data_IF_908260690330
#
_entry.id   IF_908260690330
#
_cell.length_a   1.000
_cell.length_b   1.000
_cell.length_c   1.000
_cell.angle_alpha   90.00
_cell.angle_beta   90.00
_cell.angle_gamma   90.00
#
_symmetry.space_group_name_H-M   'P 1'
#
loop_
_entity.id
_entity.type
_entity.pdbx_description
1 polymer ?
#
# COMPACT_ATOMS: atom_id res chain seq x y z
N UNK A 1 -17.19 37.95 -38.71
CA UNK A 1 -16.43 38.34 -37.08
C UNK A 1 -17.10 38.29 -35.97
N UNK A 2 -16.45 38.08 -35.11
CA UNK A 2 -16.76 37.36 -33.76
C UNK A 2 -17.12 38.41 -32.77
N UNK A 3 -18.48 38.89 -32.37
CA UNK A 3 -18.58 40.08 -31.32
C UNK A 3 -17.99 39.66 -29.88
N UNK A 4 -17.44 38.87 -29.70
CA UNK A 4 -16.20 38.59 -28.78
C UNK A 4 -15.90 39.85 -28.18
N UNK A 5 -16.06 40.49 -27.09
CA UNK A 5 -15.42 41.00 -26.23
C UNK A 5 -14.11 40.96 -25.65
N UNK A 6 -12.90 41.46 -25.66
CA UNK A 6 -11.55 41.46 -25.17
C UNK A 6 -11.73 42.18 -24.01
N UNK A 7 -10.98 41.63 -22.96
CA UNK A 7 -10.08 42.40 -22.28
C UNK A 7 -8.85 43.40 -22.05
N UNK A 8 -9.14 44.89 -21.85
CA UNK A 8 -8.52 45.90 -21.86
C UNK A 8 -6.88 45.96 -20.81
N UNK A 9 -6.02 44.86 -21.38
CA UNK A 9 -5.06 44.71 -20.78
C UNK A 9 -3.61 45.62 -20.32
N UNK A 10 -4.27 46.87 -20.93
CA UNK A 10 -3.92 48.55 -20.49
C UNK A 10 -3.54 49.08 -19.45
N UNK A 11 -4.88 48.29 -18.80
CA UNK A 11 -5.62 48.79 -17.82
C UNK A 11 -4.98 47.64 -16.08
N UNK A 12 -4.06 47.09 -16.68
CA UNK A 12 -3.22 46.27 -15.70
C UNK A 12 -2.70 46.69 -14.81
N UNK A 13 -2.60 46.29 -13.44
CA UNK A 13 -1.33 47.06 -12.48
C UNK A 13 -0.53 46.15 -12.08
N UNK A 14 1.09 46.23 -12.33
CA UNK A 14 1.71 45.54 -11.87
C UNK A 14 2.72 45.97 -10.92
N UNK A 15 2.91 44.69 -9.86
CA UNK A 15 3.57 45.12 -8.67
C UNK A 15 5.29 44.56 -8.88
N UNK A 16 6.30 45.11 -8.13
CA UNK A 16 7.67 44.92 -8.00
C UNK A 16 7.78 43.55 -7.48
N UNK A 17 8.76 43.04 -7.75
CA UNK A 17 9.23 41.35 -7.34
C UNK A 17 9.24 41.30 -5.80
N UNK A 18 9.83 42.46 -4.83
CA UNK A 18 9.92 43.14 -3.96
C UNK A 18 8.87 42.95 -2.99
N UNK A 19 7.58 43.57 -3.10
CA UNK A 19 6.41 43.53 -2.77
C UNK A 19 5.69 41.64 -2.59
N UNK A 20 5.84 40.76 -3.55
CA UNK A 20 6.22 39.48 -3.39
C UNK A 20 6.19 38.59 -2.78
N UNK A 21 5.37 38.05 -1.92
CA UNK A 21 6.49 36.72 -0.90
C UNK A 21 6.30 35.94 -1.82
N UNK A 22 7.60 35.64 -1.88
CA UNK A 22 8.14 34.22 -2.80
C UNK A 22 8.08 33.05 -1.98
N UNK A 23 7.80 32.24 -2.35
CA UNK A 23 7.56 30.89 -1.45
C UNK A 23 8.83 29.64 -1.46
N UNK A 24 9.50 30.30 -2.41
CA UNK A 24 10.85 29.11 -3.12
C UNK A 24 12.07 29.87 -2.52
N UNK A 25 13.30 29.51 -2.02
CA UNK A 25 14.75 30.07 -2.45
C UNK A 25 15.24 29.04 -2.57
N UNK A 26 16.73 29.78 -2.88
CA UNK A 26 17.71 28.82 -3.17
C UNK A 26 18.22 27.25 -1.91
N UNK A 27 17.47 27.81 -0.57
CA UNK A 27 17.85 26.37 0.11
C UNK A 27 16.79 25.22 -0.15
N UNK A 28 15.78 25.46 -0.75
CA UNK A 28 14.75 24.66 -1.22
C UNK A 28 15.23 23.69 -2.48
N UNK A 29 16.37 23.99 -2.82
CA UNK A 29 16.48 23.36 -4.73
C UNK A 29 17.41 22.36 -4.32
N UNK A 30 17.58 21.13 -5.11
CA UNK A 30 17.85 20.14 -5.46
C UNK A 30 19.29 20.37 -6.11
N UNK A 31 20.23 19.35 -5.14
CA UNK A 31 22.14 19.08 -5.89
C UNK A 31 22.27 18.14 -6.68
N UNK A 32 23.20 18.57 -7.54
CA UNK A 32 23.76 17.28 -8.24
C UNK A 32 24.94 16.50 -7.44
N UNK A 33 25.27 15.17 -7.75
CA UNK A 33 25.68 14.11 -7.13
C UNK A 33 27.14 15.07 -7.81
N UNK A 34 28.33 15.05 -6.46
CA UNK A 34 29.79 15.78 -6.65
C UNK A 34 30.77 14.99 -7.28
N UNK A 35 31.80 15.03 -8.39
CA UNK A 35 32.24 14.06 -8.75
C UNK A 35 33.48 13.12 -7.89
N UNK A 36 33.74 13.83 -6.68
CA UNK A 36 34.05 12.84 -5.68
C UNK A 36 33.63 13.12 -4.34
N UNK A 37 32.05 12.88 -4.41
CA UNK A 37 31.08 13.13 -3.30
C UNK A 37 30.89 11.77 -2.82
N UNK A 38 30.21 11.76 -2.00
CA UNK A 38 29.71 10.01 -1.50
C UNK A 38 28.40 9.40 -2.62
N UNK A 39 28.60 8.42 -2.93
CA UNK A 39 28.05 7.94 -3.60
C UNK A 39 26.39 7.55 -2.73
N UNK A 40 26.67 7.11 -1.23
CA UNK A 40 25.52 7.24 -0.79
C UNK A 40 24.07 7.24 -1.37
N UNK A 41 22.84 6.25 -0.43
CA UNK A 41 21.67 6.60 -0.55
C UNK A 41 21.34 7.91 0.14
N UNK A 42 22.20 8.42 1.41
CA UNK A 42 22.03 9.06 2.42
C UNK A 42 22.26 10.47 1.31
N UNK A 43 23.37 10.68 0.81
CA UNK A 43 23.78 11.81 0.00
C UNK A 43 22.76 12.17 -0.81
N UNK A 44 22.10 10.88 -1.99
CA UNK A 44 20.55 11.43 -3.04
C UNK A 44 19.80 11.63 -2.50
N UNK A 45 19.63 11.22 -1.11
CA UNK A 45 18.31 11.92 -0.23
C UNK A 45 18.56 12.81 0.09
N UNK A 46 19.55 12.86 0.40
CA UNK A 46 19.70 14.40 1.16
C UNK A 46 19.68 15.82 0.17
N UNK A 47 20.23 15.23 -1.10
CA UNK A 47 20.12 16.32 -2.61
C UNK A 47 18.98 16.57 -2.94
N UNK A 48 17.58 16.08 -2.87
CA UNK A 48 16.43 15.98 -3.11
C UNK A 48 16.28 17.60 -2.45
N UNK A 49 14.91 17.94 -3.48
CA UNK A 49 14.48 19.64 -3.08
C UNK A 49 13.40 19.31 -1.53
N UNK A 50 13.47 20.59 -0.93
CA UNK A 50 12.66 20.43 0.10
C UNK A 50 11.46 21.09 -0.19
N UNK A 51 10.32 20.51 -1.10
CA UNK A 51 9.26 21.19 -1.47
C UNK A 51 8.81 20.11 -1.89
N UNK A 52 6.75 20.76 -1.81
CA UNK A 52 5.99 19.74 -2.64
C UNK A 52 5.92 18.05 -2.53
N UNK A 53 6.35 16.87 -3.81
CA UNK A 53 5.76 15.72 -3.05
C UNK A 53 7.52 15.16 -2.42
N UNK A 54 8.62 15.74 -2.47
CA UNK A 54 9.92 15.45 -2.20
C UNK A 54 9.81 15.59 -0.33
N UNK A 55 9.19 16.76 -0.20
CA UNK A 55 8.64 16.86 1.25
C UNK A 55 7.78 15.86 2.06
N UNK A 56 6.53 15.91 1.06
CA UNK A 56 6.03 15.03 1.43
C UNK A 56 6.39 13.43 1.40
N UNK A 57 6.98 13.04 1.01
CA UNK A 57 7.72 11.72 0.95
C UNK A 57 8.98 11.35 2.43
N UNK A 58 9.74 12.99 2.43
CA UNK A 58 10.72 12.57 3.46
C UNK A 58 9.63 12.86 4.92
N UNK A 59 8.51 13.41 5.02
CA UNK A 59 7.37 13.47 6.19
C UNK A 59 7.00 11.97 6.24
N UNK A 60 6.73 11.25 4.95
CA UNK A 60 6.02 10.30 5.44
C UNK A 60 7.07 8.58 5.97
N UNK A 61 8.37 8.91 5.20
CA UNK A 61 9.26 8.27 5.66
C UNK A 61 9.42 8.37 6.99
N UNK A 62 9.26 9.52 7.74
CA UNK A 62 9.90 9.73 8.69
C UNK A 62 8.48 9.51 9.96
N UNK A 63 7.54 9.96 9.36
CA UNK A 63 6.44 8.83 10.26
C UNK A 63 6.40 7.39 10.64
N UNK A 64 6.45 6.78 9.81
CA UNK A 64 6.70 5.44 9.07
C UNK A 64 8.27 4.98 10.72
N UNK A 65 9.34 5.52 10.20
CA UNK A 65 10.28 5.47 11.07
C UNK A 65 9.89 5.51 13.00
N UNK A 66 9.24 6.69 12.78
CA UNK A 66 8.54 7.16 13.97
C UNK A 66 7.34 6.39 14.63
N UNK A 67 6.52 5.51 14.06
CA UNK A 67 5.10 4.96 14.39
C UNK A 67 5.90 3.47 14.66
N UNK A 68 7.35 3.31 14.29
CA UNK A 68 7.52 1.74 14.04
C UNK A 68 8.13 1.30 15.59
N UNK A 69 7.68 0.28 16.06
CA UNK A 69 7.53 -0.52 17.25
C UNK A 69 6.83 0.43 18.08
N UNK A 70 5.38 1.40 17.73
CA UNK A 70 4.59 2.48 18.38
C UNK A 70 3.88 2.91 18.34
N UNK A 71 3.32 2.77 17.42
CA UNK A 71 2.16 2.76 16.54
C UNK A 71 1.35 1.96 15.84
N UNK A 72 0.15 1.70 15.25
CA UNK A 72 0.38 0.88 14.14
C UNK A 72 0.49 1.81 12.86
N UNK A 73 1.41 0.97 11.68
CA UNK A 73 1.05 0.95 10.59
C UNK A 73 0.94 -0.21 9.68
N UNK A 74 -0.29 0.08 9.21
CA UNK A 74 -1.11 -0.55 8.19
C UNK A 74 -1.10 -0.30 6.81
N UNK A 75 -0.87 -1.41 6.11
CA UNK A 75 -0.33 -1.72 5.09
C UNK A 75 -1.50 -2.17 4.03
N UNK A 76 -2.46 -1.45 3.14
CA UNK A 76 -2.92 -1.83 1.69
C UNK A 76 -2.52 -1.98 0.59
N UNK A 77 -2.23 -3.13 -0.23
CA UNK A 77 -1.68 -3.61 -1.09
C UNK A 77 -2.67 -3.93 -2.29
N UNK A 78 -2.10 -3.77 -3.50
CA UNK A 78 -2.58 -4.18 -4.76
C UNK A 78 -1.09 -4.94 -5.12
N UNK A 79 -2.03 -5.58 -6.38
CA UNK A 79 -1.08 -6.68 -7.31
C UNK A 79 0.35 -6.14 -7.42
N UNK A 80 -0.16 -5.18 -8.18
CA UNK A 80 1.10 -4.32 -9.26
C UNK A 80 2.45 -4.15 -8.15
N UNK A 81 2.00 -3.89 -6.76
CA UNK A 81 3.22 -3.84 -6.16
C UNK A 81 4.23 -5.17 -5.88
N UNK A 82 3.31 -6.46 -6.14
CA UNK A 82 3.93 -7.55 -5.56
C UNK A 82 4.48 -8.37 -6.89
N UNK A 83 3.90 -7.37 -7.48
CA UNK A 83 4.01 -7.96 -9.60
C UNK A 83 5.62 -7.46 -9.68
N UNK A 84 6.16 -6.05 -9.81
CA UNK A 84 6.96 -5.44 -9.54
C UNK A 84 8.42 -5.90 -8.86
N UNK A 85 8.26 -7.16 -8.03
CA UNK A 85 9.04 -7.23 -7.30
C UNK A 85 9.19 -6.24 -5.69
N UNK A 86 8.48 -5.59 -5.42
CA UNK A 86 8.56 -5.29 -4.07
C UNK A 86 8.34 -6.18 -2.51
N UNK A 87 8.08 -7.09 -2.54
CA UNK A 87 7.81 -8.22 -1.69
C UNK A 87 9.35 -8.02 -0.38
N UNK A 88 10.60 -7.89 -1.03
CA UNK A 88 11.43 -8.36 -0.25
C UNK A 88 11.81 -6.77 0.56
N UNK A 89 11.22 -5.80 -0.13
CA UNK A 89 11.44 -4.49 0.63
C UNK A 89 10.16 -4.55 1.96
N UNK A 90 8.84 -4.80 1.67
CA UNK A 90 8.19 -4.95 2.46
C UNK A 90 8.59 -5.64 3.73
N UNK A 91 8.90 -7.25 3.55
CA UNK A 91 9.53 -8.34 4.12
C UNK A 91 10.47 -7.15 5.11
N UNK A 92 11.51 -6.69 4.63
CA UNK A 92 12.16 -5.54 5.59
C UNK A 92 11.75 -5.13 6.61
N UNK A 93 11.04 -4.10 6.43
CA UNK A 93 10.12 -3.26 6.70
C UNK A 93 9.04 -3.85 7.82
N UNK A 94 8.90 -5.40 7.62
CA UNK A 94 8.17 -6.09 8.90
C UNK A 94 8.90 -6.68 9.80
N UNK A 95 10.30 -6.95 9.10
CA UNK A 95 11.35 -7.69 10.27
C UNK A 95 12.22 -6.54 10.71
N UNK A 96 11.87 -4.91 10.56
CA UNK A 96 12.38 -4.13 11.60
C UNK A 96 11.28 -3.35 12.35
N UNK A 97 10.10 -4.33 12.46
CA UNK A 97 8.89 -4.12 13.16
C UNK A 97 8.56 -2.57 12.77
N UNK A 98 7.95 -2.01 11.62
CA UNK A 98 7.79 -0.93 10.95
C UNK A 98 5.79 -1.15 10.84
N UNK A 99 6.27 -2.18 10.22
CA UNK A 99 4.54 -2.77 9.20
C UNK A 99 4.11 -3.47 10.60
N UNK A 100 2.59 -3.17 11.08
CA UNK A 100 1.94 -4.15 12.02
C UNK A 100 0.59 -4.68 11.72
N UNK A 101 0.51 -4.16 10.16
CA UNK A 101 -1.18 -5.18 9.69
C UNK A 101 -0.84 -5.33 8.09
N UNK A 102 -0.85 -6.10 7.77
CA UNK A 102 -0.93 -6.19 6.46
C UNK A 102 -2.40 -6.23 5.98
N UNK A 103 -2.94 -5.66 4.51
CA UNK A 103 -3.93 -6.16 3.99
C UNK A 103 -4.15 -5.87 2.76
N UNK A 104 -4.73 -6.61 2.13
CA UNK A 104 -4.35 -7.19 0.70
C UNK A 104 -5.79 -7.31 -0.35
N UNK A 105 -5.64 -6.51 -1.34
CA UNK A 105 -6.27 -7.20 -2.05
C UNK A 105 -6.16 -8.69 -2.62
N UNK A 106 -7.34 -9.56 -3.41
CA UNK A 106 -6.84 -10.74 -3.80
C UNK A 106 -5.39 -11.02 -5.22
N UNK A 107 -5.79 -9.92 -5.98
CA UNK A 107 -4.62 -10.00 -6.86
C UNK A 107 -3.10 -10.01 -5.93
N UNK A 108 -3.09 -9.03 -5.09
CA UNK A 108 -1.97 -9.00 -4.01
C UNK A 108 -1.67 -10.28 -3.01
N UNK A 109 -2.66 -11.02 -3.21
CA UNK A 109 -2.51 -12.28 -2.16
C UNK A 109 -1.99 -13.16 -3.27
N UNK A 110 -2.60 -13.12 -4.50
CA UNK A 110 -2.34 -14.32 -5.65
C UNK A 110 -1.04 -14.66 -5.65
N UNK A 111 -0.53 -13.04 -6.38
CA UNK A 111 0.90 -12.98 -6.70
C UNK A 111 2.16 -12.98 -5.97
N UNK A 112 1.23 -12.62 -4.17
CA UNK A 112 2.77 -13.25 -3.01
C UNK A 112 2.59 -14.80 -3.31
N UNK A 113 1.20 -15.29 -3.24
CA UNK A 113 1.42 -16.55 -2.43
C UNK A 113 2.13 -17.36 -3.92
N UNK A 114 2.10 -17.03 -5.42
CA UNK A 114 2.42 -17.79 -6.46
C UNK A 114 4.21 -17.23 -6.11
N UNK A 115 4.08 -16.45 -5.90
CA UNK A 115 6.10 -16.27 -5.86
C UNK A 115 6.67 -17.17 -4.85
N UNK A 116 5.77 -17.26 -3.46
CA UNK A 116 6.22 -17.99 -2.56
C UNK A 116 6.11 -19.72 -3.03
N UNK A 117 5.11 -19.82 -3.46
CA UNK A 117 5.22 -21.37 -3.52
C UNK A 117 5.70 -22.23 -5.07
N UNK A 118 5.75 -20.93 -6.28
CA UNK A 118 6.28 -21.82 -7.01
C UNK A 118 7.59 -20.94 -7.85
N UNK A 119 7.75 -19.45 -6.93
CA UNK A 119 9.24 -18.77 -7.33
C UNK A 119 8.52 -17.68 -8.88
N UNK A 120 7.47 -18.12 -9.06
CA UNK A 120 7.34 -17.03 -9.92
C UNK A 120 5.75 -16.51 -10.47
N UNK A 121 5.52 -15.39 -10.66
CA UNK A 121 3.84 -15.11 -10.81
C UNK A 121 3.91 -14.48 -12.30
N UNK A 122 2.65 -13.71 -12.49
CA UNK A 122 1.72 -13.41 -13.69
C UNK A 122 2.10 -14.08 -15.01
N UNK A 123 0.96 -14.68 -15.80
CA UNK A 123 0.95 -14.52 -17.32
C UNK A 123 0.60 -14.11 -18.14
N UNK A 124 0.73 -14.50 -19.82
CA UNK A 124 0.56 -13.52 -20.62
C UNK A 124 -0.86 -13.45 -20.65
N UNK A 125 -1.60 -11.94 -20.64
CA UNK A 125 -2.66 -11.97 -20.22
C UNK A 125 -3.82 -12.09 -21.56
N UNK A 126 -2.69 -11.02 -22.62
CA UNK A 126 -3.22 -11.02 -23.87
C UNK A 126 -3.08 -12.62 -24.46
N UNK A 127 -2.69 -13.18 -24.24
CA UNK A 127 -2.44 -15.20 -24.87
C UNK A 127 -3.89 -15.79 -23.97
N UNK A 128 -3.39 -15.93 -22.91
CA UNK A 128 -4.63 -16.06 -22.16
C UNK A 128 -6.09 -16.18 -22.37
N UNK A 129 -6.33 -14.83 -22.38
CA UNK A 129 -7.92 -14.40 -23.01
C UNK A 129 -8.06 -15.23 -24.54
N UNK A 130 -7.32 -14.95 -25.24
CA UNK A 130 -7.67 -15.85 -26.38
C UNK A 130 -7.72 -17.28 -26.63
N UNK A 131 -7.48 -18.08 -25.70
CA UNK A 131 -7.99 -19.15 -25.39
C UNK A 131 -8.48 -19.96 -24.64
N UNK A 132 -8.88 -18.92 -23.38
CA UNK A 132 -9.47 -19.28 -22.05
C UNK A 132 -8.65 -19.43 -21.00
N UNK A 133 -7.86 -19.62 -21.15
CA UNK A 133 -6.69 -20.00 -20.30
C UNK A 133 -6.13 -19.23 -18.95
N UNK A 134 -6.57 -18.20 -19.23
CA UNK A 134 -6.38 -16.77 -18.69
C UNK A 134 -6.90 -17.07 -16.88
N UNK A 135 -6.22 -17.08 -16.00
CA UNK A 135 -6.27 -17.31 -14.50
C UNK A 135 -6.23 -18.50 -14.51
N UNK A 136 -6.44 -19.53 -15.12
CA UNK A 136 -6.81 -21.03 -15.36
C UNK A 136 -5.51 -21.99 -14.80
N UNK A 137 -4.19 -21.15 -13.98
CA UNK A 137 -3.36 -22.13 -13.19
C UNK A 137 -4.22 -23.07 -11.98
N UNK A 138 -3.94 -24.74 -12.52
CA UNK A 138 -4.68 -25.69 -11.71
C UNK A 138 -4.06 -25.62 -10.22
N UNK A 139 -3.22 -25.51 -9.92
CA UNK A 139 -2.20 -25.34 -8.75
C UNK A 139 -2.36 -23.97 -7.65
N UNK A 140 -2.16 -23.27 -8.20
CA UNK A 140 -2.76 -21.97 -7.75
C UNK A 140 -4.27 -21.77 -7.36
N UNK A 141 -4.91 -22.10 -8.28
CA UNK A 141 -6.87 -22.33 -7.74
C UNK A 141 -7.21 -23.41 -7.18
N UNK A 142 -6.31 -24.54 -6.85
CA UNK A 142 -6.81 -25.48 -6.06
C UNK A 142 -6.11 -25.35 -4.65
N UNK A 143 -4.90 -25.24 -4.77
CA UNK A 143 -4.53 -24.74 -3.29
C UNK A 143 -4.91 -23.86 -2.49
N UNK A 144 -4.97 -22.53 -3.07
CA UNK A 144 -5.90 -21.53 -2.15
C UNK A 144 -6.92 -21.62 -2.14
N UNK A 145 -8.20 -22.58 -2.85
CA UNK A 145 -8.95 -22.40 -2.56
C UNK A 145 -9.35 -23.63 -1.38
N UNK A 146 -8.28 -24.75 -1.77
CA UNK A 146 -8.41 -25.44 -0.48
C UNK A 146 -7.72 -24.48 0.67
N UNK A 147 -7.55 -23.82 0.85
CA UNK A 147 -6.61 -23.15 2.04
C UNK A 147 -7.92 -22.37 2.71
N UNK A 148 -8.50 -21.78 1.59
CA UNK A 148 -9.68 -20.69 2.10
C UNK A 148 -10.86 -21.55 2.65
N UNK A 149 -11.05 -22.58 2.07
CA UNK A 149 -12.33 -23.29 2.57
C UNK A 149 -12.11 -24.19 4.19
N UNK A 150 -10.21 -24.87 4.38
CA UNK A 150 -10.20 -24.68 5.42
C UNK A 150 -10.22 -24.08 6.54
N UNK A 151 -10.12 -22.50 6.17
CA UNK A 151 -10.36 -21.64 7.18
C UNK A 151 -11.40 -21.01 7.51
N UNK A 152 -12.39 -21.26 6.70
CA UNK A 152 -14.16 -21.15 6.58
C UNK A 152 -14.25 -21.84 7.91
N UNK A 153 -14.47 -23.68 7.64
CA UNK A 153 -14.39 -24.76 8.69
C UNK A 153 -13.72 -24.17 10.13
N UNK A 154 -12.50 -23.59 10.24
CA UNK A 154 -11.58 -23.23 11.39
C UNK A 154 -12.13 -22.02 12.27
N UNK A 155 -12.61 -21.17 10.91
CA UNK A 155 -13.27 -19.82 11.86
C UNK A 155 -12.08 -18.67 11.44
N UNK A 156 -11.09 -19.02 10.69
CA UNK A 156 -10.48 -18.20 10.13
C UNK A 156 -10.41 -17.23 9.09
N UNK A 157 -9.77 -15.96 8.89
CA UNK A 157 -9.55 -15.35 7.57
C UNK A 157 -8.96 -16.00 6.69
N UNK A 158 -9.15 -15.26 5.65
CA UNK A 158 -7.87 -15.78 4.24
C UNK A 158 -6.89 -15.37 4.66
N UNK A 159 -6.19 -14.09 5.16
CA UNK A 159 -5.27 -14.16 5.52
C UNK A 159 -4.44 -15.17 6.01
N UNK A 160 -4.65 -15.49 7.37
CA UNK A 160 -4.63 -16.41 8.02
C UNK A 160 -4.58 -18.04 7.09
N UNK A 161 -5.31 -18.26 6.81
CA UNK A 161 -5.58 -19.09 5.98
C UNK A 161 -4.47 -19.48 4.80
N UNK A 162 -4.29 -18.71 3.94
CA UNK A 162 -3.33 -18.92 3.57
C UNK A 162 -1.85 -18.58 4.37
N UNK A 163 -1.63 -18.05 4.99
CA UNK A 163 -0.25 -18.46 5.84
C UNK A 163 -0.01 -19.38 5.95
N UNK A 164 -1.00 -20.21 6.63
CA UNK A 164 -0.98 -21.29 7.35
C UNK A 164 -0.82 -22.42 6.77
N UNK A 165 -1.36 -22.52 5.17
CA UNK A 165 -1.29 -23.20 4.01
C UNK A 165 0.41 -22.78 3.98
N UNK A 166 0.73 -21.82 3.33
CA UNK A 166 2.47 -21.84 2.96
C UNK A 166 2.93 -22.39 3.97
N UNK A 167 3.06 -21.94 5.17
CA UNK A 167 3.84 -22.62 6.73
C UNK A 167 4.06 -24.17 6.13
N UNK A 168 3.01 -25.22 6.08
CA UNK A 168 2.59 -26.15 5.77
C UNK A 168 2.61 -26.66 4.93
N UNK A 169 2.80 -26.18 3.64
CA UNK A 169 3.25 -26.11 2.49
C UNK A 169 4.44 -27.55 2.34
N UNK A 170 5.49 -27.13 3.34
CA UNK A 170 6.71 -28.12 3.25
C UNK A 170 8.03 -26.96 2.16
N UNK A 171 8.05 -27.53 0.91
CA UNK A 171 9.01 -27.14 0.38
C UNK A 171 8.28 -25.49 -0.40
N UNK A 172 8.72 -24.57 -0.27
CA UNK A 172 8.35 -22.97 -0.86
C UNK A 172 9.62 -22.77 -1.81
N UNK A 173 9.36 -22.21 -3.01
CA UNK A 173 10.03 -21.80 -4.00
C UNK A 173 10.78 -20.51 -3.81
N UNK A 174 10.80 -19.47 -3.46
CA UNK A 174 10.69 -18.37 -3.26
C UNK A 174 9.96 -17.45 -1.74
N UNK A 175 10.36 -18.03 -0.87
CA UNK A 175 10.14 -17.85 1.01
C UNK A 175 10.50 -16.15 1.33
N UNK A 176 11.48 -16.16 0.84
CA UNK A 176 12.25 -14.55 1.03
C UNK A 176 11.55 -13.85 -0.03
N UNK A 177 10.90 -13.70 -0.78
CA UNK A 177 10.15 -12.64 -1.12
C UNK A 177 8.79 -12.96 -0.84
N UNK A 178 8.78 -13.15 0.09
CA UNK A 178 6.88 -13.10 0.64
C UNK A 178 6.68 -12.25 1.50
N UNK A 179 5.71 -11.64 0.80
CA UNK A 179 5.05 -10.83 2.33
C UNK A 179 4.02 -11.68 3.20
N UNK A 180 3.39 -12.87 2.75
CA UNK A 180 2.64 -13.60 3.36
C UNK A 180 3.49 -14.45 4.47
N UNK A 181 4.44 -14.70 3.57
CA UNK A 181 5.65 -15.97 5.10
C UNK A 181 5.95 -14.86 6.01
N UNK A 182 6.92 -13.16 5.40
CA UNK A 182 7.61 -12.62 6.34
C UNK A 182 6.03 -12.11 7.34
N UNK A 183 4.89 -12.02 7.02
CA UNK A 183 4.07 -11.72 8.26
C UNK A 183 4.04 -12.60 9.33
N UNK A 184 3.45 -13.93 8.58
CA UNK A 184 3.78 -15.36 9.54
C UNK A 184 5.00 -15.43 10.51
N UNK A 185 6.18 -15.35 9.98
CA UNK A 185 6.98 -15.28 10.99
C UNK A 185 7.55 -14.10 11.91
N UNK A 186 6.70 -13.10 11.41
CA UNK A 186 6.24 -11.89 12.68
C UNK A 186 5.48 -11.95 13.37
N UNK A 187 4.28 -12.83 13.42
CA UNK A 187 3.10 -12.88 14.11
C UNK A 187 2.23 -11.52 13.35
N UNK A 188 2.10 -11.24 12.41
CA UNK A 188 1.70 -9.95 12.11
C UNK A 188 0.24 -10.30 11.54
N UNK A 189 -0.69 -9.66 11.57
CA UNK A 189 -2.03 -10.27 10.89
C UNK A 189 -2.16 -9.58 9.43
N UNK A 190 -2.57 -10.75 8.97
CA UNK A 190 -2.88 -10.32 7.44
C UNK A 190 -4.43 -10.41 7.11
N UNK A 191 -4.69 -9.74 6.51
CA UNK A 191 -6.37 -9.72 5.75
C UNK A 191 -6.56 -10.01 4.25
N UNK A 192 -7.04 -10.28 3.59
CA UNK A 192 -7.30 -10.58 2.58
C UNK A 192 -8.98 -10.08 2.05
N UNK A 193 -9.13 -9.47 1.11
CA UNK A 193 -10.01 -8.83 0.30
C UNK A 193 -10.70 -9.30 -0.51
N UNK A 194 -11.36 -10.06 -1.10
CA UNK A 194 -11.72 -10.99 -2.32
C UNK A 194 -13.01 -10.09 -2.87
N UNK A 195 -12.33 -10.40 -4.11
CA UNK A 195 -13.09 -9.19 -5.15
C UNK A 195 -13.65 -10.67 -5.79
N UNK A 196 -15.35 -10.71 -5.38
CA UNK A 196 -15.71 -12.15 -6.26
C UNK A 196 -16.21 -11.80 -7.47
N UNK A 197 -15.18 -13.01 -8.25
CA UNK A 197 -15.53 -12.63 -10.03
C UNK A 197 -14.42 -12.23 -10.32
N UNK A 198 -13.41 -11.23 -9.70
CA UNK A 198 -12.26 -10.53 -10.16
C UNK A 198 -11.06 -11.21 -9.84
N UNK A 199 -11.09 -12.31 -8.99
CA UNK A 199 -9.81 -12.79 -8.43
C UNK A 199 -9.65 -13.99 -9.16
N UNK A 200 -8.46 -14.33 -9.72
CA UNK A 200 -8.37 -15.73 -10.97
C UNK A 200 -9.24 -16.60 -10.45
N UNK A 201 -8.41 -17.32 -8.92
CA UNK A 201 -8.48 -18.55 -8.05
C UNK A 201 -10.40 -18.75 -8.23
N UNK A 202 -11.29 -17.62 -8.36
CA UNK A 202 -12.60 -17.75 -8.54
C UNK A 202 -13.06 -18.38 -10.09
N UNK A 203 -12.14 -18.75 -10.84
CA UNK A 203 -12.73 -19.33 -11.78
C UNK A 203 -12.54 -21.37 -11.58
N UNK A 204 -11.94 -21.46 -10.96
CA UNK A 204 -11.42 -22.80 -10.68
C UNK A 204 -12.44 -23.22 -9.63
N UNK A 205 -12.95 -25.14 -10.08
CA UNK A 205 -13.82 -25.72 -9.34
C UNK A 205 -14.11 -25.84 -8.44
N UNK A 206 -13.07 -25.76 -7.58
CA UNK A 206 -12.80 -25.57 -6.59
C UNK A 206 -13.43 -24.65 -5.31
N UNK A 207 -13.54 -23.39 -6.30
CA UNK A 207 -14.05 -22.03 -5.29
C UNK A 207 -15.40 -22.17 -4.87
N UNK A 208 -15.44 -21.99 -3.16
CA UNK A 208 -16.52 -21.94 -2.52
C UNK A 208 -16.85 -20.50 -2.21
N UNK A 209 -17.84 -20.23 -3.25
CA UNK A 209 -18.62 -18.49 -2.68
C UNK A 209 -18.97 -18.45 -0.94
N UNK A 210 -19.53 -19.18 -0.59
CA UNK A 210 -19.54 -18.91 1.45
C UNK A 210 -17.94 -19.24 1.54
N UNK A 211 -17.59 -19.82 1.40
CA UNK A 211 -16.12 -19.69 2.08
C UNK A 211 -15.51 -18.51 2.05
N UNK A 212 -15.55 -18.14 0.55
CA UNK A 212 -14.39 -16.61 0.24
C UNK A 212 -15.62 -15.98 1.23
N UNK A 213 -16.83 -15.50 1.22
CA UNK A 213 -17.62 -14.83 1.71
C UNK A 213 -17.61 -14.72 3.44
N UNK A 214 -17.73 -15.97 3.65
CA UNK A 214 -17.55 -16.39 5.16
C UNK A 214 -15.63 -15.86 5.74
N UNK A 215 -14.46 -15.97 4.68
CA UNK A 215 -13.21 -15.24 5.18
C UNK A 215 -12.88 -14.07 5.06
N UNK A 216 -13.55 -13.49 3.72
CA UNK A 216 -13.45 -12.16 3.50
C UNK A 216 -13.89 -10.93 4.63
N UNK A 217 -15.03 -11.61 4.89
CA UNK A 217 -15.72 -11.17 6.22
C UNK A 217 -15.17 -10.90 7.31
N UNK A 218 -14.43 -12.14 7.44
CA UNK A 218 -14.17 -12.70 8.97
C UNK A 218 -12.83 -10.97 8.86
N UNK A 219 -11.94 -11.51 7.48
CA UNK A 219 -10.57 -10.21 7.55
C UNK A 219 -11.13 -8.78 7.23
N UNK A 220 -12.48 -8.88 7.35
CA UNK A 220 -12.64 -7.45 7.71
C UNK A 220 -13.11 -7.23 8.68
N UNK A 221 -13.36 -7.92 9.56
CA UNK A 221 -13.79 -7.44 10.89
C UNK A 221 -12.31 -7.51 11.86
N UNK A 222 -11.96 -7.80 11.08
CA UNK A 222 -9.95 -8.29 11.72
C UNK A 222 -9.54 -6.85 11.55
N UNK A 223 -9.40 -5.95 10.54
CA UNK A 223 -9.07 -4.75 9.48
C UNK A 223 -9.04 -3.68 10.12
N UNK A 224 -10.63 -3.95 10.65
CA UNK A 224 -11.21 -2.69 11.71
C UNK A 224 -10.96 -2.89 13.19
N UNK A 225 -10.46 -4.31 13.69
CA UNK A 225 -10.03 -4.45 14.88
C UNK A 225 -8.40 -3.40 15.16
N UNK A 226 -7.38 -3.42 13.96
CA UNK A 226 -6.36 -3.23 13.98
C UNK A 226 -6.25 -1.64 13.90
N UNK A 227 -7.39 -1.06 13.22
CA UNK A 227 -7.27 0.34 13.02
C UNK A 227 -7.34 1.38 14.72
N UNK A 228 -7.76 1.11 15.82
CA UNK A 228 -7.56 1.72 16.57
C UNK A 228 -5.98 2.27 17.33
N UNK A 229 -5.14 1.26 17.09
CA UNK A 229 -3.93 1.54 17.24
C UNK A 229 -3.03 2.50 16.42
N UNK A 230 -3.95 3.22 15.56
CA UNK A 230 -3.55 4.29 14.71
C UNK A 230 -3.80 5.38 15.46
N UNK A 231 -4.68 5.50 16.63
CA UNK A 231 -4.69 7.08 17.01
C UNK A 231 -3.23 7.22 17.35
N UNK A 232 -3.28 8.57 17.14
CA UNK A 232 -2.60 9.89 17.39
C UNK A 232 -0.94 9.34 17.07
N UNK A 233 -0.67 9.40 16.09
CA UNK A 233 0.51 9.14 15.44
C UNK A 233 0.82 7.87 14.34
N UNK A 234 -0.10 7.25 14.39
CA UNK A 234 0.29 5.90 13.71
C UNK A 234 0.21 6.18 11.94
N UNK A 235 0.37 4.73 11.36
CA UNK A 235 0.13 5.38 9.61
C UNK A 235 -0.40 4.16 8.82
N UNK A 236 -1.43 4.97 7.92
CA UNK A 236 -2.32 3.66 7.15
C UNK A 236 -1.19 4.21 5.42
N UNK A 237 -1.14 3.40 4.70
CA UNK A 237 -0.51 3.50 3.20
C UNK A 237 -1.11 2.24 2.42
N UNK A 238 -1.62 3.30 1.48
CA UNK A 238 -2.53 2.46 0.34
C UNK A 238 -1.43 2.37 -0.60
N UNK A 239 -0.95 1.46 -1.29
CA UNK A 239 0.15 1.03 -1.94
C UNK A 239 -0.40 0.25 -3.20
N UNK A 240 -1.11 0.95 -4.17
CA UNK A 240 -1.69 0.42 -6.00
C UNK A 240 -2.79 -0.37 -5.96
N UNK A 241 -3.51 -0.06 -4.87
CA UNK A 241 -5.22 -0.48 -4.74
C UNK A 241 -5.81 0.94 -5.02
N UNK A 242 -6.48 0.85 -6.52
CA UNK A 242 -6.83 1.69 -6.97
C UNK A 242 -8.61 2.08 -6.31
N UNK A 243 -9.32 0.88 -5.83
CA UNK A 243 -10.89 0.65 -5.84
C UNK A 243 -10.78 -0.10 -4.26
N UNK A 244 -10.47 -1.04 -4.01
CA UNK A 244 -10.66 -2.20 -3.00
C UNK A 244 -10.31 -1.96 -1.97
N UNK A 245 -9.18 -1.12 -1.83
CA UNK A 245 -8.58 -1.40 -0.40
C UNK A 245 -9.08 0.26 0.14
N UNK A 246 -8.88 1.14 -0.46
CA UNK A 246 -9.76 2.60 -0.34
C UNK A 246 -11.06 2.15 0.21
N UNK A 247 -11.96 1.73 -0.53
CA UNK A 247 -13.39 1.34 0.28
C UNK A 247 -13.52 0.84 1.01
N UNK A 248 -12.49 -0.74 1.23
CA UNK A 248 -12.34 -1.35 2.31
C UNK A 248 -12.21 -0.74 3.71
N UNK A 249 -11.27 0.22 3.93
CA UNK A 249 -10.43 0.67 4.55
C UNK A 249 -11.89 1.52 5.10
N UNK A 250 -12.40 2.66 4.67
CA UNK A 250 -13.41 3.61 4.90
C UNK A 250 -14.25 3.14 5.51
N UNK A 251 -14.81 1.38 5.29
CA UNK A 251 -15.64 1.10 5.96
C UNK A 251 -15.18 0.35 7.38
N UNK A 252 -14.01 -0.06 7.32
CA UNK A 252 -13.58 -0.75 8.41
C UNK A 252 -13.19 0.64 9.49
N UNK A 253 -12.44 1.75 8.78
CA UNK A 253 -12.38 2.89 9.62
C UNK A 253 -13.54 3.48 10.66
N UNK A 254 -15.11 3.63 9.18
CA UNK A 254 -16.01 3.67 10.15
C UNK A 254 -16.34 2.89 11.28
N UNK A 255 -16.26 1.72 11.24
CA UNK A 255 -16.57 0.66 12.36
C UNK A 255 -16.11 0.74 13.61
N UNK A 256 -14.28 0.93 13.48
CA UNK A 256 -13.36 1.08 14.59
C UNK A 256 -13.63 2.57 15.17
N UNK A 257 -14.31 3.71 14.37
CA UNK A 257 -14.48 5.21 15.02
C UNK A 257 -15.74 4.61 15.76
N UNK A 258 -16.43 3.80 15.11
CA UNK A 258 -18.02 3.95 15.84
C UNK A 258 -17.91 3.25 17.48
N UNK A 259 -16.89 1.65 17.47
CA UNK A 259 -16.96 1.76 18.23
C UNK A 259 -16.27 2.34 19.26
N UNK A 260 -15.12 2.79 19.07
CA UNK A 260 -14.32 3.86 20.09
C UNK A 260 -14.14 5.22 20.08
N UNK A 261 -15.60 5.71 20.06
CA UNK A 261 -15.99 7.18 20.26
C UNK A 261 -15.25 7.91 19.04
N UNK A 262 -15.63 8.06 17.84
CA UNK A 262 -14.83 8.70 17.11
C UNK A 262 -13.13 7.84 16.91
N UNK A 263 -12.56 7.52 17.52
CA UNK A 263 -11.24 6.96 17.29
C UNK A 263 -11.11 5.84 16.12
N UNK A 264 -9.85 5.51 15.28
CA UNK A 264 -8.70 6.34 14.98
C UNK A 264 -8.66 7.71 14.49
N UNK A 265 -8.34 9.11 15.18
CA UNK A 265 -7.92 10.39 14.63
C UNK A 265 -6.12 10.87 14.93
N UNK A 266 -5.49 11.74 14.13
CA UNK A 266 -4.31 12.37 14.78
C UNK A 266 -3.59 11.25 13.95
N UNK A 267 -3.62 10.14 13.02
CA UNK A 267 -2.94 9.64 12.23
C UNK A 267 -2.30 10.13 10.83
N UNK A 268 -1.59 9.25 10.08
CA UNK A 268 -0.66 9.78 8.96
C UNK A 268 -1.52 8.88 7.71
N UNK A 269 -1.99 9.27 6.72
CA UNK A 269 -2.66 8.89 5.65
C UNK A 269 -1.96 9.22 3.84
N UNK A 270 -1.00 8.53 3.44
CA UNK A 270 -0.64 8.16 2.21
C UNK A 270 -1.32 6.72 0.80
N UNK A 271 -1.04 7.94 0.07
CA UNK A 271 -1.73 7.32 -1.16
C UNK A 271 -0.60 7.19 -1.93
N UNK A 272 -0.02 5.89 -2.40
CA UNK A 272 1.20 5.47 -3.59
C UNK A 272 0.44 4.58 -4.64
N UNK A 273 0.28 5.57 -5.80
CA UNK A 273 0.06 5.09 -7.13
C UNK A 273 0.64 5.56 -8.05
N UNK A 274 0.72 5.01 -9.48
CA UNK A 274 1.24 5.38 -10.79
C UNK A 274 0.14 6.82 -10.95
N UNK A 275 -0.92 6.70 -10.77
CA UNK A 275 -1.89 7.86 -10.85
C UNK A 275 -2.99 8.18 -10.13
N UNK A 276 -3.47 9.60 -10.10
CA UNK A 276 -4.26 10.05 -9.10
C UNK A 276 -6.17 9.48 -9.47
N UNK A 277 -6.25 8.58 -8.43
CA UNK A 277 -7.58 8.39 -8.43
C UNK A 277 -8.32 8.71 -7.58
N UNK A 278 -9.43 9.04 -7.47
CA UNK A 278 -10.47 9.83 -7.06
C UNK A 278 -10.70 8.65 -5.80
N UNK A 279 -11.12 7.48 -5.36
CA UNK A 279 -11.89 6.60 -4.44
C UNK A 279 -9.95 6.97 -3.37
N UNK A 280 -8.38 6.47 -4.10
CA UNK A 280 -7.96 6.73 -2.76
C UNK A 280 -7.81 8.06 -2.15
N UNK A 281 -7.83 9.12 -3.22
CA UNK A 281 -8.00 10.55 -2.85
C UNK A 281 -8.92 10.63 -2.13
N UNK A 282 -10.36 10.16 -2.10
CA UNK A 282 -11.36 10.70 -1.23
C UNK A 282 -11.42 9.95 0.08
N UNK A 283 -11.05 8.73 0.21
CA UNK A 283 -11.45 7.51 0.93
C UNK A 283 -9.94 7.36 1.87
N UNK A 284 -9.18 7.77 1.28
CA UNK A 284 -7.86 7.38 1.97
C UNK A 284 -7.44 8.78 2.65
N UNK A 285 -7.28 9.79 1.72
CA UNK A 285 -6.50 10.73 2.05
C UNK A 285 -7.19 11.64 2.79
N UNK A 286 -7.93 11.99 2.09
CA UNK A 286 -9.11 13.40 2.27
C UNK A 286 -10.17 13.32 3.41
N UNK A 287 -10.76 12.08 3.44
CA UNK A 287 -11.86 11.92 4.77
C UNK A 287 -11.39 11.36 5.82
N UNK A 288 -10.65 10.49 5.93
CA UNK A 288 -9.75 9.94 7.08
C UNK A 288 -9.29 10.90 7.84
N UNK A 289 -8.61 11.83 7.25
CA UNK A 289 -7.79 12.80 8.02
C UNK A 289 -8.40 14.27 8.16
N UNK A 290 -9.73 14.23 8.10
CA UNK A 290 -10.38 15.82 8.49
C UNK A 290 -10.21 15.68 9.83
N UNK A 291 -10.35 14.52 10.88
CA UNK A 291 -11.05 15.20 12.23
C UNK A 291 -9.29 14.99 12.85
N UNK A 292 -8.56 15.19 12.40
CA UNK A 292 -6.88 15.14 12.47
C UNK A 292 -6.19 14.18 11.59
N UNK A 293 -4.64 14.66 11.77
CA UNK A 293 -3.50 14.18 11.09
C UNK A 293 -3.16 14.81 9.36
N UNK A 294 -2.79 13.71 8.84
CA UNK A 294 -2.17 14.58 7.65
C UNK A 294 -2.16 13.41 6.26
N UNK A 295 -3.10 13.92 5.43
CA UNK A 295 -3.16 13.05 3.74
C UNK A 295 -2.20 13.16 3.11
N UNK A 296 -1.68 12.64 2.62
CA UNK A 296 -0.03 12.78 1.12
C UNK A 296 -0.93 11.65 0.45
N UNK A 297 -0.61 12.60 -0.99
CA UNK A 297 -0.11 11.51 -2.23
C UNK A 297 0.96 11.65 -2.93
N UNK A 298 1.59 10.66 -2.91
CA UNK A 298 2.75 10.36 -3.90
C UNK A 298 2.34 9.53 -4.71
N UNK A 299 3.22 10.16 -6.11
CA UNK A 299 2.38 9.94 -7.63
C UNK A 299 3.76 9.76 -7.86
N UNK A 300 3.98 8.14 -8.57
CA UNK A 300 4.72 7.37 -9.55
C UNK A 300 4.59 5.56 -9.71
N UNK A 301 5.56 5.40 -10.68
CA UNK A 301 5.48 4.18 -10.76
C UNK A 301 6.05 3.38 -9.19
N UNK A 302 5.48 1.61 -8.70
CA UNK A 302 5.41 1.59 -7.68
C UNK A 302 7.03 0.88 -7.45
N UNK A 303 7.56 0.71 -9.21
CA UNK A 303 9.20 0.19 -8.33
C UNK A 303 10.35 1.02 -8.38
N UNK A 304 9.92 1.97 -8.35
CA UNK A 304 10.79 3.34 -8.23
C UNK A 304 10.17 4.34 -6.69
N UNK A 305 9.38 4.22 -6.78
CA UNK A 305 8.81 4.99 -5.31
C UNK A 305 8.62 4.62 -4.52
N UNK A 306 8.61 3.19 -4.00
CA UNK A 306 8.35 2.22 -2.85
C UNK A 306 9.62 2.00 -2.80
N UNK A 307 10.79 1.47 -3.47
CA UNK A 307 11.86 1.73 -3.15
C UNK A 307 12.86 2.66 -2.06
N UNK A 308 12.71 4.44 -2.72
CA UNK A 308 12.95 5.20 -2.49
C UNK A 308 12.75 5.58 -1.05
N UNK A 309 10.96 5.08 -1.00
CA UNK A 309 10.64 5.16 0.42
C UNK A 309 10.99 4.49 1.39
N UNK A 310 11.68 3.43 0.82
CA UNK A 310 11.22 2.40 1.84
C UNK A 310 12.89 2.20 2.44
N UNK A 311 13.78 2.48 1.72
CA UNK A 311 15.41 2.92 1.82
C UNK A 311 15.34 4.28 2.71
N UNK A 312 14.34 4.97 2.98
CA UNK A 312 14.73 6.44 3.40
C UNK A 312 13.76 6.00 4.99
N UNK A 313 12.88 4.99 4.86
CA UNK A 313 12.80 4.64 6.43
C UNK A 313 13.68 4.14 7.04
N UNK A 314 14.48 2.90 6.32
CA UNK A 314 15.79 2.44 7.40
C UNK A 314 16.56 3.06 7.31
N UNK A 315 16.80 3.91 6.56
CA UNK A 315 17.78 5.06 6.99
C UNK A 315 17.70 5.94 8.02
N UNK A 316 16.69 6.14 8.30
CA UNK A 316 15.96 7.21 9.75
C UNK A 316 15.67 6.50 10.78
N UNK A 317 15.94 4.65 10.74
CA UNK A 317 15.41 3.76 11.82
C UNK A 317 17.22 3.49 12.10
N UNK A 318 18.31 3.51 11.26
CA UNK A 318 19.48 3.01 11.43
C UNK A 318 19.97 4.50 12.16
N UNK A 319 19.88 5.77 12.33
CA UNK A 319 20.47 6.74 12.45
C UNK A 319 19.52 7.32 13.75
N UNK A 320 18.99 6.43 14.72
CA UNK A 320 18.84 6.55 16.15
C UNK A 320 19.61 5.70 16.99
#
# INVERSE_FOLDING_TARGET
MTDYREADFSRLRTVPIAQRPNKVDPSLLAHPPRPDGDPSFAAFWDSLPDILAARDLRYVAARLAHAAGRRAVVLMLGGHVVKVGLGPLLRELMHRGVVTHLALNGSAAIHDFELAAYGGTSEDVAAGLTDGTFGMAEETGREMNTAIAAGATAGRGMGEALMEYLQRRGKLAAPEVSVLVAAAERGIPVTVHATVGADIIHQHPAADGAALGATSHRDFKRLAASLPALDDGGVVLNLGSAVVMPEVFLKALTVARNLNGGKPTGFTACDCDMQRHYRPRVNVVERPTLAGGRGIQLTGHHEILIPLLCWAVIRQLDAR
#
